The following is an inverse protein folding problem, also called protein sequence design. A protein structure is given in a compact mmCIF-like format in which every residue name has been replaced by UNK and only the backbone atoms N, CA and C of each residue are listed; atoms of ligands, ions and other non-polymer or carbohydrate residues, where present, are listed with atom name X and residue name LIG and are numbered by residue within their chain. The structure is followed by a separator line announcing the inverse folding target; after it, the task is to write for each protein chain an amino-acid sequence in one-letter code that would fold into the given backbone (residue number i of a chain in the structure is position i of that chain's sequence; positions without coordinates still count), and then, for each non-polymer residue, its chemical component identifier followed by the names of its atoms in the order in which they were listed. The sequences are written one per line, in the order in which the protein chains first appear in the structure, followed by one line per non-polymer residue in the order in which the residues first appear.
data_IF_090903949206
#
_entry.id   IF_090903949206
#
_cell.length_a   1.000
_cell.length_b   1.000
_cell.length_c   1.000
_cell.angle_alpha   90.00
_cell.angle_beta   90.00
_cell.angle_gamma   90.00
#
_symmetry.space_group_name_H-M   'P 1'
#
loop_
_entity.id
_entity.type
_entity.pdbx_description
1 polymer ?
#
# COMPACT_ATOMS: atom_id res chain seq x y z
N UNK A 1 -30.85 73.48 36.07
CA UNK A 1 -30.82 72.74 36.44
C UNK A 1 -29.39 72.33 35.90
N UNK A 2 -28.12 72.11 36.74
CA UNK A 2 -27.01 72.05 35.66
C UNK A 2 -26.23 70.63 35.95
N UNK A 3 -26.72 70.01 34.88
CA UNK A 3 -26.17 68.81 34.77
C UNK A 3 -24.73 68.74 35.00
N UNK A 4 -24.28 67.91 36.30
CA UNK A 4 -22.74 67.93 36.84
C UNK A 4 -22.54 66.58 34.96
N UNK A 5 -21.64 66.91 34.58
CA UNK A 5 -21.07 65.68 33.98
C UNK A 5 -19.94 64.83 34.42
N UNK A 6 -20.70 64.26 35.73
CA UNK A 6 -19.73 63.33 36.21
C UNK A 6 -19.12 62.31 34.98
N UNK A 7 -17.95 62.20 34.99
CA UNK A 7 -16.68 61.46 33.76
C UNK A 7 -16.37 60.30 34.98
N UNK A 8 -17.05 59.01 34.25
CA UNK A 8 -16.59 57.86 35.04
C UNK A 8 -15.11 57.61 34.14
N UNK A 9 -14.14 57.95 34.86
CA UNK A 9 -13.08 57.38 34.77
C UNK A 9 -12.78 55.66 34.29
N UNK A 10 -13.15 54.87 33.65
CA UNK A 10 -12.90 53.46 33.01
C UNK A 10 -12.13 53.28 32.97
N UNK A 11 -11.24 52.83 34.40
CA UNK A 11 -9.73 52.55 34.03
C UNK A 11 -9.56 51.28 33.53
N UNK A 12 -9.51 50.36 31.96
CA UNK A 12 -9.54 49.92 30.99
C UNK A 12 -7.99 49.04 31.50
N UNK A 13 -7.70 47.73 31.67
CA UNK A 13 -6.76 47.00 32.24
C UNK A 13 -6.04 47.09 30.35
N UNK A 14 -4.99 47.05 30.18
CA UNK A 14 -3.79 47.15 29.19
C UNK A 14 -3.16 45.89 29.57
N UNK A 15 -2.13 45.75 28.01
CA UNK A 15 -1.38 44.33 27.61
C UNK A 15 -0.17 45.21 27.63
N UNK A 16 0.68 44.75 28.14
CA UNK A 16 2.28 44.48 27.98
C UNK A 16 3.04 43.71 26.59
N UNK A 17 4.05 44.33 26.03
CA UNK A 17 4.54 43.71 25.20
C UNK A 17 4.99 41.94 25.01
N UNK A 18 4.41 41.27 26.34
CA UNK A 18 4.36 40.11 26.85
C UNK A 18 3.08 39.43 26.23
N UNK A 19 2.12 40.24 26.05
CA UNK A 19 0.59 39.89 25.76
C UNK A 19 -0.01 39.56 27.34
N UNK A 20 0.17 40.03 27.91
CA UNK A 20 -0.20 39.74 29.38
C UNK A 20 -1.04 41.23 30.35
N UNK A 21 -1.86 41.06 31.23
CA UNK A 21 -2.36 42.35 31.42
C UNK A 21 -1.54 42.98 32.37
N UNK A 22 -1.70 44.38 32.15
CA UNK A 22 -0.82 44.99 33.33
C UNK A 22 -1.39 45.35 34.13
N UNK A 23 -1.06 45.05 35.07
CA UNK A 23 -1.26 45.76 37.10
C UNK A 23 -1.43 47.24 37.28
N UNK A 24 -2.19 47.67 37.61
CA UNK A 24 -1.94 48.81 38.36
C UNK A 24 -1.24 49.07 39.05
N UNK A 25 -0.20 50.26 38.82
CA UNK A 25 0.56 50.55 40.22
C UNK A 25 0.60 52.35 40.65
N UNK A 26 0.75 52.78 41.58
CA UNK A 26 0.85 54.17 41.90
C UNK A 26 2.19 54.43 41.88
N UNK A 27 3.00 55.82 41.23
CA UNK A 27 4.13 55.97 41.32
C UNK A 27 4.41 57.01 42.57
N UNK A 28 5.35 56.63 43.26
CA UNK A 28 5.94 56.77 44.48
C UNK A 28 7.12 57.88 45.02
N UNK A 29 7.67 58.18 43.26
CA UNK A 29 8.89 58.88 43.53
C UNK A 29 8.52 60.22 43.70
N UNK A 30 9.17 61.04 44.35
CA UNK A 30 9.01 62.65 44.80
C UNK A 30 8.87 63.29 43.65
N UNK A 31 9.77 62.72 42.52
CA UNK A 31 9.12 63.73 40.98
C UNK A 31 7.72 63.44 40.94
N UNK A 32 6.87 62.39 40.77
CA UNK A 32 5.82 62.07 39.73
C UNK A 32 4.90 61.34 41.53
N UNK A 33 4.40 62.17 42.91
CA UNK A 33 3.60 61.19 43.52
C UNK A 33 2.20 61.18 43.23
N UNK A 34 1.94 59.94 43.69
CA UNK A 34 0.27 59.77 43.43
C UNK A 34 -0.36 59.58 42.37
N UNK A 35 0.83 59.62 41.39
CA UNK A 35 0.27 59.52 39.65
C UNK A 35 0.01 57.61 39.33
N UNK A 36 -1.02 57.26 38.80
CA UNK A 36 -1.02 55.94 38.51
C UNK A 36 -0.62 55.83 37.09
N UNK A 37 0.03 54.11 36.80
CA UNK A 37 0.27 53.66 35.47
C UNK A 37 0.49 52.20 35.49
N UNK A 38 0.22 51.74 34.22
CA UNK A 38 0.22 50.42 33.85
C UNK A 38 1.54 50.02 33.77
N UNK A 39 1.97 49.06 34.19
CA UNK A 39 3.73 48.61 33.93
C UNK A 39 3.48 46.79 34.01
N UNK A 40 4.65 46.60 32.84
CA UNK A 40 4.69 44.97 32.93
C UNK A 40 5.16 44.35 34.42
N UNK A 41 4.34 42.97 34.39
CA UNK A 41 4.08 42.62 35.95
C UNK A 41 5.45 42.34 36.16
N UNK A 42 6.33 41.71 35.28
CA UNK A 42 8.22 41.28 35.79
C UNK A 42 8.50 42.88 35.02
N UNK A 43 9.05 42.88 36.49
CA UNK A 43 10.35 44.49 36.07
C UNK A 43 11.02 43.84 35.02
N UNK A 44 11.77 45.03 34.45
CA UNK A 44 12.65 45.46 33.67
C UNK A 44 13.84 44.40 33.79
N UNK A 45 14.98 44.69 34.88
CA UNK A 45 15.52 44.04 36.11
C UNK A 45 15.77 42.96 35.91
N UNK A 46 14.14 41.84 35.79
CA UNK A 46 14.06 40.81 36.01
C UNK A 46 14.00 40.13 34.43
N UNK A 47 14.11 40.69 33.66
CA UNK A 47 13.60 40.20 32.34
C UNK A 47 12.17 40.23 31.28
N UNK A 48 11.44 41.26 31.98
CA UNK A 48 10.26 41.95 31.74
C UNK A 48 11.13 42.80 30.60
N UNK A 49 9.27 43.24 29.50
CA UNK A 49 9.79 43.64 28.53
C UNK A 49 9.88 45.54 28.43
N UNK A 50 9.57 45.87 29.92
CA UNK A 50 9.47 47.50 30.53
C UNK A 50 8.71 47.97 30.19
N UNK A 51 7.47 47.46 29.53
CA UNK A 51 6.53 48.14 29.04
C UNK A 51 5.78 48.92 30.30
N UNK A 52 5.65 50.51 30.16
CA UNK A 52 4.82 51.38 31.25
C UNK A 52 3.88 52.30 30.16
N UNK A 53 2.75 52.78 30.51
CA UNK A 53 2.21 53.75 30.28
C UNK A 53 1.48 54.66 31.73
N UNK A 54 1.22 55.60 31.54
CA UNK A 54 0.63 56.68 32.75
C UNK A 54 -0.81 56.93 32.88
N UNK A 55 -1.28 56.74 33.65
CA UNK A 55 -3.29 57.02 33.47
C UNK A 55 -3.29 58.21 33.68
N UNK A 56 -3.46 58.95 32.36
CA UNK A 56 -3.94 60.15 32.68
C UNK A 56 -5.13 60.75 32.57
N UNK A 57 -6.09 61.60 33.43
CA UNK A 57 -7.72 61.39 32.87
C UNK A 57 -7.72 62.09 31.47
N UNK A 58 -8.01 61.39 30.66
CA UNK A 58 -7.73 61.76 29.12
C UNK A 58 -6.75 62.86 28.34
N UNK A 59 -6.25 61.64 26.81
CA UNK A 59 -6.47 62.44 26.06
C UNK A 59 -7.84 62.76 25.91
N UNK A 60 -8.43 63.82 25.48
CA UNK A 60 -9.62 63.65 24.41
C UNK A 60 -9.24 62.53 23.47
N UNK A 61 -9.95 61.29 23.49
CA UNK A 61 -10.36 60.64 22.04
C UNK A 61 -10.87 61.57 21.75
N UNK A 62 -11.19 62.47 20.79
CA UNK A 62 -11.94 63.73 19.75
C UNK A 62 -12.90 62.26 19.42
N UNK A 63 -13.87 62.53 19.44
CA UNK A 63 -15.26 60.99 18.48
C UNK A 63 -14.25 61.38 17.09
N UNK A 64 -13.55 62.17 16.30
CA UNK A 64 -12.47 61.80 15.75
C UNK A 64 -11.82 60.85 15.25
N UNK A 65 -11.13 60.29 16.38
CA UNK A 65 -10.26 58.91 16.58
C UNK A 65 -10.80 57.84 16.82
N UNK A 66 -12.26 57.18 17.33
CA UNK A 66 -12.78 56.27 17.20
C UNK A 66 -13.52 55.86 15.78
N UNK A 67 -13.73 56.73 14.90
CA UNK A 67 -13.77 55.99 13.60
C UNK A 67 -12.55 55.53 12.75
N UNK A 68 -11.37 55.43 13.09
CA UNK A 68 -10.57 55.30 12.46
C UNK A 68 -9.52 53.87 13.18
N UNK A 69 -10.25 53.66 14.26
CA UNK A 69 -9.86 52.43 15.05
C UNK A 69 -11.35 51.92 14.48
N UNK A 70 -12.74 51.81 14.81
CA UNK A 70 -13.87 51.27 14.22
C UNK A 70 -13.70 50.62 12.49
N UNK A 71 -12.62 51.23 11.59
CA UNK A 71 -12.93 51.36 10.17
C UNK A 71 -11.42 50.24 10.06
N UNK A 72 -10.32 50.21 10.84
CA UNK A 72 -9.42 49.38 10.54
C UNK A 72 -9.56 48.51 11.43
N UNK A 73 -10.59 47.76 12.69
CA UNK A 73 -10.95 46.54 12.72
C UNK A 73 -12.31 46.29 11.57
N UNK A 74 -12.73 47.06 11.30
CA UNK A 74 -13.90 46.37 10.49
C UNK A 74 -13.10 45.81 8.98
N UNK A 75 -12.16 46.59 8.85
CA UNK A 75 -11.27 46.03 7.58
C UNK A 75 -10.69 44.80 7.91
N UNK A 76 -10.45 44.42 9.07
CA UNK A 76 -9.89 43.39 9.77
C UNK A 76 -10.84 42.15 9.55
N UNK A 77 -11.72 42.44 10.28
CA UNK A 77 -12.83 41.37 10.39
C UNK A 77 -13.27 41.18 9.21
N UNK A 78 -13.40 41.89 7.55
CA UNK A 78 -14.09 41.82 6.55
C UNK A 78 -13.01 41.24 5.76
N UNK A 79 -11.40 41.51 6.12
CA UNK A 79 -10.68 40.28 5.65
C UNK A 79 -10.77 39.19 6.76
N UNK A 80 -10.61 38.88 7.70
CA UNK A 80 -10.86 37.16 7.95
C UNK A 80 -12.10 36.56 7.63
N UNK A 81 -13.13 37.32 7.42
CA UNK A 81 -14.25 36.47 7.20
C UNK A 81 -14.24 36.06 5.28
N UNK A 82 -13.76 36.98 4.59
CA UNK A 82 -13.23 36.78 3.12
C UNK A 82 -12.16 35.32 3.61
N UNK A 83 -11.66 35.08 4.33
CA UNK A 83 -10.49 34.09 4.76
C UNK A 83 -11.17 32.39 5.48
N UNK A 84 -11.98 33.16 5.78
CA UNK A 84 -13.03 32.01 6.39
C UNK A 84 -13.88 31.48 5.09
N UNK A 85 -14.32 32.07 4.68
CA UNK A 85 -15.00 31.27 3.43
C UNK A 85 -14.69 30.82 2.39
N UNK A 86 -13.35 31.84 2.28
CA UNK A 86 -12.26 30.88 1.05
C UNK A 86 -11.97 29.54 1.39
N UNK A 87 -11.60 29.48 3.08
CA UNK A 87 -11.19 27.91 3.73
C UNK A 87 -12.74 27.03 3.81
N UNK A 88 -13.73 27.59 3.71
CA UNK A 88 -15.34 26.93 3.73
C UNK A 88 -15.13 26.14 2.12
N UNK A 89 -14.91 27.10 1.28
CA UNK A 89 -14.97 26.61 -0.34
C UNK A 89 -14.04 25.24 -0.35
N UNK A 90 -12.90 25.89 -0.07
CA UNK A 90 -11.93 24.58 -0.04
C UNK A 90 -11.88 23.45 0.60
N UNK A 91 -12.51 23.37 1.83
CA UNK A 91 -13.02 22.51 2.47
C UNK A 91 -14.22 21.23 1.94
N UNK A 92 -14.82 22.12 1.52
CA UNK A 92 -16.48 21.73 0.72
C UNK A 92 -15.15 21.15 -0.98
N UNK A 93 -14.67 21.71 -1.53
CA UNK A 93 -13.99 20.92 -2.38
C UNK A 93 -12.72 19.74 -2.15
N UNK A 94 -12.31 20.35 -1.01
CA UNK A 94 -11.62 18.81 -0.81
C UNK A 94 -12.51 17.22 -0.29
N UNK A 95 -13.49 17.72 0.38
CA UNK A 95 -14.38 16.79 1.22
C UNK A 95 -15.39 15.67 -0.50
N UNK A 96 -15.43 16.91 -1.57
CA UNK A 96 -15.99 16.51 -2.78
C UNK A 96 -14.74 15.45 -3.80
N UNK A 97 -13.76 15.83 -3.74
CA UNK A 97 -12.86 14.68 -4.35
C UNK A 97 -12.31 13.66 -3.19
N UNK A 98 -12.65 13.54 -1.72
CA UNK A 98 -12.69 12.26 -0.90
C UNK A 98 -13.33 11.89 -1.81
N UNK A 99 -15.02 12.10 -1.48
CA UNK A 99 -16.23 11.07 -2.06
C UNK A 99 -15.56 10.44 -3.29
N UNK A 100 -15.11 11.20 -4.63
CA UNK A 100 -15.19 11.23 -5.85
C UNK A 100 -14.06 9.91 -6.00
N UNK A 101 -12.85 10.34 -5.06
CA UNK A 101 -11.63 8.90 -5.09
C UNK A 101 -12.22 8.10 -4.20
N UNK A 102 -13.27 7.74 -3.42
CA UNK A 102 -13.61 6.73 -2.36
C UNK A 102 -14.28 6.13 -3.47
N UNK A 103 -15.29 6.36 -4.40
CA UNK A 103 -15.80 5.56 -5.11
C UNK A 103 -15.15 4.97 -6.55
N UNK A 104 -14.06 5.64 -7.02
CA UNK A 104 -13.14 5.46 -7.66
C UNK A 104 -12.54 4.09 -6.86
N UNK A 105 -11.90 4.19 -5.95
CA UNK A 105 -11.31 3.21 -4.99
C UNK A 105 -12.28 2.00 -4.94
N UNK A 106 -13.42 1.92 -4.49
CA UNK A 106 -14.17 0.53 -4.54
C UNK A 106 -14.39 -0.01 -5.68
N UNK A 107 -14.48 0.86 -7.35
CA UNK A 107 -14.82 0.20 -8.51
C UNK A 107 -13.33 -0.63 -9.30
N UNK A 108 -12.55 -0.12 -8.61
CA UNK A 108 -11.17 -0.32 -8.41
C UNK A 108 -10.88 -1.91 -7.74
N UNK A 109 -11.28 -1.70 -6.81
CA UNK A 109 -11.50 -2.98 -5.66
C UNK A 109 -12.03 -4.14 -6.42
N UNK A 110 -13.84 -3.71 -6.99
CA UNK A 110 -14.50 -4.60 -7.34
C UNK A 110 -13.80 -5.34 -8.48
N UNK A 111 -13.36 -4.91 -9.91
CA UNK A 111 -12.65 -5.05 -10.42
C UNK A 111 -11.25 -5.91 -10.32
N UNK A 112 -10.35 -5.72 -9.31
CA UNK A 112 -9.54 -6.98 -8.69
C UNK A 112 -9.86 -7.70 -7.95
N UNK A 113 -11.52 -8.37 -7.72
CA UNK A 113 -11.90 -8.86 -6.90
C UNK A 113 -12.18 -9.88 -8.33
N UNK A 114 -12.97 -9.41 -9.27
CA UNK A 114 -13.64 -9.83 -10.73
C UNK A 114 -12.24 -10.53 -11.10
N UNK A 115 -10.98 -9.68 -11.15
CA UNK A 115 -9.40 -10.65 -12.13
C UNK A 115 -9.20 -11.68 -10.92
N UNK A 116 -9.14 -11.19 -9.74
CA UNK A 116 -8.75 -12.43 -9.08
C UNK A 116 -9.80 -13.53 -9.19
N UNK A 117 -11.14 -13.64 -9.38
CA UNK A 117 -11.42 -15.12 -9.41
C UNK A 117 -11.70 -15.24 -10.97
N UNK A 118 -11.19 -14.47 -11.69
CA UNK A 118 -10.74 -15.48 -13.51
C UNK A 118 -9.65 -15.60 -13.22
N UNK A 119 -8.59 -15.48 -12.49
CA UNK A 119 -7.23 -15.90 -12.26
C UNK A 119 -6.92 -17.63 -11.59
N UNK A 120 -8.28 -17.47 -10.68
CA UNK A 120 -8.61 -18.87 -9.79
C UNK A 120 -9.18 -19.73 -10.83
N UNK A 121 -9.76 -19.23 -11.79
CA UNK A 121 -10.40 -20.06 -12.98
C UNK A 121 -9.46 -20.64 -14.22
N UNK A 122 -8.85 -19.47 -14.77
CA UNK A 122 -7.95 -20.44 -15.55
C UNK A 122 -6.85 -20.74 -14.85
N UNK A 123 -6.29 -20.58 -13.74
CA UNK A 123 -5.28 -21.34 -13.03
C UNK A 123 -5.71 -23.10 -12.91
N UNK A 124 -6.94 -23.15 -12.53
CA UNK A 124 -7.55 -24.41 -12.48
C UNK A 124 -8.06 -25.59 -13.45
N UNK A 125 -7.84 -24.15 -14.65
CA UNK A 125 -8.00 -25.10 -16.09
C UNK A 125 -6.88 -25.72 -16.27
N UNK A 126 -6.19 -24.41 -16.05
CA UNK A 126 -4.04 -25.12 -16.65
C UNK A 126 -4.12 -26.33 -15.82
N UNK A 127 -4.35 -26.40 -14.40
CA UNK A 127 -4.31 -27.67 -13.88
C UNK A 127 -4.65 -29.32 -14.11
N UNK A 128 -6.35 -29.20 -14.42
CA UNK A 128 -6.98 -29.96 -15.50
C UNK A 128 -6.33 -30.16 -16.41
N UNK A 129 -5.95 -29.14 -17.13
CA UNK A 129 -5.62 -29.65 -18.66
C UNK A 129 -3.80 -30.52 -18.24
N UNK A 130 -3.41 -29.96 -17.64
CA UNK A 130 -1.96 -30.92 -17.21
C UNK A 130 -2.74 -32.03 -16.77
N UNK A 131 -3.00 -32.16 -16.02
CA UNK A 131 -3.31 -33.78 -15.56
C UNK A 131 -4.21 -34.66 -16.61
N UNK A 132 -5.05 -34.18 -17.69
CA UNK A 132 -5.15 -34.75 -18.70
C UNK A 132 -4.02 -35.05 -19.76
N UNK A 133 -3.61 -34.29 -19.71
CA UNK A 133 -1.77 -34.52 -20.82
C UNK A 133 -1.46 -35.35 -20.07
N UNK A 134 -1.01 -35.54 -18.52
CA UNK A 134 0.27 -36.48 -17.93
C UNK A 134 -1.09 -37.62 -18.01
N UNK A 135 -2.26 -37.84 -18.07
CA UNK A 135 -2.82 -39.00 -18.34
C UNK A 135 -2.47 -39.56 -19.67
N UNK A 136 -2.65 -38.74 -20.36
CA UNK A 136 -2.73 -39.26 -21.92
C UNK A 136 -0.77 -39.39 -22.17
N UNK A 137 -0.21 -39.07 -21.77
CA UNK A 137 0.98 -39.38 -22.10
C UNK A 137 1.70 -41.15 -21.04
N UNK A 138 1.25 -41.03 -19.91
CA UNK A 138 1.12 -42.18 -19.20
C UNK A 138 0.37 -43.59 -19.90
N UNK A 139 -0.52 -43.35 -20.57
CA UNK A 139 -1.55 -44.48 -21.16
C UNK A 139 -0.51 -44.41 -22.39
N UNK A 140 -0.42 -43.63 -23.09
CA UNK A 140 1.17 -43.85 -24.46
C UNK A 140 1.87 -45.07 -23.61
N UNK A 141 2.79 -44.00 -22.97
CA UNK A 141 3.86 -45.07 -22.36
C UNK A 141 3.24 -46.18 -21.74
N UNK A 142 2.13 -46.79 -21.48
CA UNK A 142 1.72 -48.25 -21.32
C UNK A 142 1.80 -49.31 -22.35
N UNK A 143 1.29 -48.46 -23.61
CA UNK A 143 0.73 -49.11 -24.90
C UNK A 143 1.89 -49.26 -25.44
N UNK A 144 2.91 -48.37 -25.32
CA UNK A 144 4.49 -48.80 -25.44
C UNK A 144 5.43 -49.96 -25.27
N UNK A 145 4.94 -49.92 -23.92
CA UNK A 145 5.76 -50.91 -23.17
C UNK A 145 4.97 -51.99 -23.22
N UNK A 146 4.05 -52.41 -23.23
CA UNK A 146 3.10 -53.83 -23.79
C UNK A 146 3.92 -54.03 -25.09
N UNK A 147 3.81 -52.97 -25.82
CA UNK A 147 4.30 -53.23 -27.76
C UNK A 147 5.27 -53.65 -27.49
N UNK A 148 6.38 -53.24 -26.80
CA UNK A 148 8.08 -53.71 -26.45
C UNK A 148 7.94 -54.94 -25.63
N UNK A 149 7.30 -55.23 -25.00
CA UNK A 149 6.92 -56.63 -24.19
C UNK A 149 6.20 -57.83 -25.03
N UNK A 150 5.42 -58.05 -26.10
CA UNK A 150 4.90 -58.60 -27.11
C UNK A 150 6.42 -58.85 -28.25
N UNK A 151 6.75 -57.57 -28.55
CA UNK A 151 7.91 -57.44 -29.41
C UNK A 151 9.29 -58.55 -28.95
N UNK A 152 9.46 -58.68 -27.54
CA UNK A 152 10.62 -58.99 -27.11
C UNK A 152 9.97 -60.75 -26.79
N UNK A 153 8.89 -60.97 -26.54
CA UNK A 153 8.45 -62.43 -26.01
C UNK A 153 8.40 -63.08 -27.72
N UNK A 154 7.88 -62.13 -29.18
CA UNK A 154 8.00 -62.72 -30.07
C UNK A 154 9.40 -62.75 -30.72
N UNK A 155 10.42 -61.71 -30.50
CA UNK A 155 11.88 -62.28 -30.90
C UNK A 155 12.54 -63.28 -30.01
N UNK A 156 12.10 -63.70 -28.98
CA UNK A 156 12.79 -64.61 -27.72
C UNK A 156 12.12 -66.28 -28.27
N UNK A 157 10.86 -66.06 -28.39
CA UNK A 157 10.02 -67.72 -29.35
C UNK A 157 11.16 -67.45 -31.01
N UNK A 158 10.76 -66.73 -31.60
CA UNK A 158 11.54 -66.90 -33.00
C UNK A 158 12.99 -67.78 -32.97
N UNK A 159 13.73 -66.62 -31.97
CA UNK A 159 15.18 -67.25 -31.48
C UNK A 159 15.30 -68.87 -30.91
N UNK A 160 14.65 -69.15 -30.44
CA UNK A 160 14.45 -70.51 -30.03
C UNK A 160 13.62 -71.43 -30.89
N UNK A 161 13.01 -71.49 -31.32
CA UNK A 161 12.79 -72.00 -32.74
C UNK A 161 13.21 -71.96 -33.46
N UNK A 162 14.11 -71.20 -34.48
CA UNK A 162 15.43 -71.24 -34.78
C UNK A 162 16.29 -72.48 -34.53
N UNK A 163 16.86 -72.43 -33.15
CA UNK A 163 17.78 -72.70 -32.75
C UNK A 163 17.47 -74.16 -32.56
N UNK A 164 16.16 -74.42 -32.30
CA UNK A 164 15.72 -75.95 -32.63
C UNK A 164 15.64 -76.73 -33.44
N UNK A 165 15.28 -76.23 -34.78
CA UNK A 165 15.28 -76.32 -36.21
C UNK A 165 16.69 -76.69 -36.57
N UNK A 166 17.28 -75.75 -36.13
CA UNK A 166 19.09 -75.90 -36.41
C UNK A 166 19.43 -77.20 -35.84
N UNK A 167 19.07 -77.29 -34.77
CA UNK A 167 19.49 -78.60 -34.00
C UNK A 167 19.22 -80.01 -34.66
N UNK A 168 17.82 -79.92 -35.32
CA UNK A 168 17.23 -81.02 -35.49
C UNK A 168 17.90 -81.10 -36.97
N UNK A 169 17.98 -80.52 -37.72
CA UNK A 169 18.83 -80.18 -38.97
C UNK A 169 20.44 -80.95 -38.74
N UNK A 170 20.71 -80.63 -37.93
CA UNK A 170 22.33 -81.06 -37.91
C UNK A 170 22.38 -82.26 -36.80
N UNK A 171 21.59 -82.53 -36.83
CA UNK A 171 21.01 -84.35 -36.16
C UNK A 171 21.18 -85.08 -37.48
N UNK A 172 20.07 -84.64 -38.37
CA UNK A 172 19.60 -84.98 -39.54
C UNK A 172 21.00 -85.33 -40.32
N UNK A 173 21.83 -84.25 -40.43
CA UNK A 173 23.10 -84.43 -41.19
C UNK A 173 23.70 -85.64 -40.69
N UNK A 174 24.28 -85.17 -39.44
CA UNK A 174 24.94 -86.30 -38.24
C UNK A 174 24.49 -87.63 -39.11
N UNK A 175 23.25 -88.31 -38.88
CA UNK A 175 22.80 -89.80 -39.12
C UNK A 175 22.73 -89.64 -40.78
N UNK A 176 22.86 -88.51 -41.79
CA UNK A 176 22.99 -89.44 -42.84
C UNK A 176 24.15 -89.01 -43.33
N UNK A 177 25.31 -89.04 -42.38
CA UNK A 177 26.90 -89.04 -42.64
C UNK A 177 27.36 -90.52 -41.99
N UNK A 178 26.90 -91.05 -41.18
CA UNK A 178 27.25 -92.52 -40.04
C UNK A 178 26.12 -93.69 -40.75
N UNK A 179 25.17 -93.17 -41.77
CA UNK A 179 25.03 -93.94 -42.39
C UNK A 179 25.41 -94.72 -44.14
N UNK A 180 25.91 -93.50 -44.57
CA UNK A 180 26.55 -93.06 -45.83
C UNK A 180 27.92 -93.88 -45.36
N UNK A 181 28.94 -93.72 -44.45
CA UNK A 181 29.88 -94.59 -43.55
C UNK A 181 29.84 -95.75 -43.18
N UNK A 182 28.55 -96.03 -42.72
CA UNK A 182 28.11 -97.66 -42.41
C UNK A 182 27.95 -98.27 -43.72
N UNK A 183 27.22 -97.69 -45.24
CA UNK A 183 26.93 -98.18 -46.51
C UNK A 183 28.54 -98.70 -46.83
N UNK A 184 29.39 -97.78 -47.03
CA UNK A 184 31.01 -98.25 -47.18
C UNK A 184 32.18 -98.79 -46.58
N UNK A 185 31.69 -99.21 -45.53
CA UNK A 185 32.37 -100.15 -44.95
C UNK A 185 31.65 -101.20 -44.92
N UNK A 186 30.19 -101.40 -45.05
CA UNK A 186 29.56 -103.06 -45.70
C UNK A 186 30.61 -103.49 -47.36
N UNK A 187 30.21 -102.26 -47.73
CA UNK A 187 30.64 -102.63 -49.69
C UNK A 187 32.22 -103.03 -49.49
N UNK A 188 32.91 -102.69 -48.54
CA UNK A 188 34.16 -103.04 -48.52
C UNK A 188 34.77 -104.23 -47.84
N UNK A 189 33.47 -105.19 -47.54
CA UNK A 189 33.96 -106.58 -46.55
C UNK A 189 33.69 -107.85 -47.09
N UNK A 190 32.97 -107.63 -48.45
CA UNK A 190 32.94 -108.43 -49.61
C UNK A 190 34.33 -109.04 -50.78
N UNK A 191 35.34 -109.25 -50.24
CA UNK A 191 35.89 -109.51 -51.20
C UNK A 191 36.79 -111.26 -50.40
#
# INVERSE_FOLDING_TARGET
MRISKNFFNIEVPDLCYCSEFCPLRTSRIPSNPGRRFFGCKVPKKNGGCGYFRWIDSKPSISVHQYSEVESSLMIKCKGGENSCDRLKQKLKDVEQKTDTLCEKLKDSEEKLISLRQKLKKVKLERECAKLKLNRLVLLLLIVLTIKWFFNMVQCYWIRVNTKAVAGILYAVAAANEVALYGLLLVGNGTT
#
